data_IF_115344769221
#
_entry.id   IF_115344769221
#
_cell.length_a   1.000
_cell.length_b   1.000
_cell.length_c   1.000
_cell.angle_alpha   90.00
_cell.angle_beta   90.00
_cell.angle_gamma   90.00
#
_symmetry.space_group_name_H-M   'P 1'
#
loop_
_entity.id
_entity.type
_entity.pdbx_description
1 polymer ?
#
# COMPACT_ATOMS: atom_id res chain seq x y z
N UNK A 1 -0.81 -33.38 5.89
CA UNK A 1 -1.85 -34.48 5.35
C UNK A 1 -3.01 -33.95 6.30
N UNK A 2 -2.59 -34.17 7.73
CA UNK A 2 -3.82 -33.81 9.01
C UNK A 2 -4.86 -32.41 8.25
N UNK A 3 -3.97 -30.95 8.07
CA UNK A 3 -4.56 -30.12 7.84
C UNK A 3 -5.38 -30.24 6.67
N UNK A 4 -5.51 -30.68 5.61
CA UNK A 4 -5.93 -30.85 4.51
C UNK A 4 -7.26 -31.62 4.84
N UNK A 5 -7.14 -32.90 5.48
CA UNK A 5 -8.35 -33.48 5.58
C UNK A 5 -9.20 -32.76 6.90
N UNK A 6 -8.69 -31.37 7.60
CA UNK A 6 -9.94 -31.06 8.24
C UNK A 6 -10.15 -29.94 7.45
N UNK A 7 -9.74 -29.48 6.29
CA UNK A 7 -10.31 -28.37 5.46
C UNK A 7 -11.39 -28.80 4.73
N UNK A 8 -10.91 -30.24 4.41
CA UNK A 8 -12.01 -30.71 3.17
C UNK A 8 -13.73 -31.05 4.05
N UNK A 9 -13.85 -30.86 4.96
CA UNK A 9 -14.83 -31.17 6.29
C UNK A 9 -15.73 -29.53 6.12
N UNK A 10 -15.08 -28.56 5.82
CA UNK A 10 -15.83 -27.47 6.00
C UNK A 10 -16.25 -26.61 4.51
N UNK A 11 -17.54 -26.98 4.13
CA UNK A 11 -18.21 -26.10 2.95
C UNK A 11 -18.63 -24.84 3.79
N UNK A 12 -17.81 -23.80 2.96
CA UNK A 12 -18.53 -22.39 3.11
C UNK A 12 -20.16 -22.59 2.49
N UNK A 13 -20.75 -22.21 3.41
CA UNK A 13 -22.20 -22.08 3.25
C UNK A 13 -22.76 -21.13 2.50
N UNK A 14 -22.43 -21.20 1.68
CA UNK A 14 -22.92 -20.08 0.52
C UNK A 14 -22.57 -21.01 -1.03
N UNK A 15 -21.63 -21.74 -1.04
CA UNK A 15 -21.01 -22.74 -2.41
C UNK A 15 -20.25 -23.49 -2.26
N UNK A 16 -20.27 -24.94 -2.24
CA UNK A 16 -20.05 -26.05 -2.42
C UNK A 16 -18.32 -25.98 -3.15
N UNK A 17 -17.60 -25.23 -2.28
CA UNK A 17 -16.20 -24.69 -2.76
C UNK A 17 -15.08 -25.30 -1.81
N UNK A 18 -14.90 -25.76 -1.83
CA UNK A 18 -13.56 -26.74 -0.88
C UNK A 18 -12.20 -25.77 -0.74
N UNK A 19 -11.87 -25.40 0.01
CA UNK A 19 -10.68 -24.59 0.33
C UNK A 19 -9.43 -25.27 0.27
N UNK A 20 -8.34 -25.08 -0.27
CA UNK A 20 -7.27 -25.45 -0.43
C UNK A 20 -5.50 -24.89 -0.11
N UNK A 21 -5.41 -25.86 0.98
CA UNK A 21 -4.17 -25.56 1.92
C UNK A 21 -2.96 -26.23 1.17
N UNK A 22 -1.71 -24.89 0.60
CA UNK A 22 -0.83 -25.65 -0.49
C UNK A 22 0.36 -25.28 0.14
N UNK A 23 1.17 -25.86 0.58
CA UNK A 23 2.52 -25.94 1.25
C UNK A 23 3.77 -26.80 0.69
N UNK A 24 3.29 -27.10 -0.66
CA UNK A 24 3.84 -28.29 -1.59
C UNK A 24 4.20 -27.95 -2.43
N UNK A 25 5.30 -28.32 -3.69
CA UNK A 25 5.05 -28.17 -4.76
C UNK A 25 4.21 -29.07 -5.89
N UNK A 26 3.96 -30.21 -5.02
CA UNK A 26 2.85 -30.80 -6.16
C UNK A 26 1.42 -30.46 -5.67
N UNK A 27 0.74 -30.17 -4.53
CA UNK A 27 -0.12 -29.48 -4.48
C UNK A 27 -0.45 -28.52 -5.27
N UNK A 28 0.57 -27.80 -5.47
CA UNK A 28 0.80 -26.66 -6.13
C UNK A 28 0.85 -26.91 -7.69
N UNK A 29 0.90 -27.92 -8.01
CA UNK A 29 0.59 -27.81 -10.04
C UNK A 29 -0.47 -28.05 -9.79
N UNK A 30 -1.18 -29.75 -8.89
CA UNK A 30 -2.29 -29.85 -9.09
C UNK A 30 -3.39 -28.75 -9.30
N UNK A 31 -3.26 -27.78 -7.91
CA UNK A 31 -4.01 -26.37 -7.63
C UNK A 31 -4.03 -25.18 -9.48
N UNK A 32 -2.73 -25.46 -9.94
CA UNK A 32 -2.13 -24.72 -11.18
C UNK A 32 -2.67 -25.55 -12.80
N UNK A 33 -3.22 -26.62 -12.34
CA UNK A 33 -3.62 -27.63 -13.61
C UNK A 33 -5.19 -27.21 -13.79
N UNK A 34 -5.83 -26.72 -12.86
CA UNK A 34 -7.38 -26.57 -13.15
C UNK A 34 -7.80 -25.10 -13.04
N UNK A 35 -6.50 -24.35 -12.89
CA UNK A 35 -6.92 -22.78 -13.36
C UNK A 35 -6.41 -22.38 -15.17
N UNK A 36 -7.41 -21.35 -15.35
CA UNK A 36 -6.96 -21.35 -16.99
C UNK A 36 -5.99 -19.45 -16.67
N UNK A 37 -5.29 -19.83 -17.12
CA UNK A 37 -4.28 -18.15 -16.95
C UNK A 37 -4.91 -16.85 -18.09
N UNK A 38 -5.84 -17.37 -18.87
CA UNK A 38 -7.03 -16.21 -19.95
C UNK A 38 -8.09 -15.43 -19.40
N UNK A 39 -8.34 -16.18 -17.73
CA UNK A 39 -9.40 -15.79 -16.75
C UNK A 39 -9.01 -14.50 -15.64
N UNK A 40 -9.80 -13.90 -15.19
CA UNK A 40 -9.62 -13.55 -14.15
C UNK A 40 -9.52 -14.24 -13.19
N UNK A 41 -8.48 -13.90 -12.20
CA UNK A 41 -8.33 -14.39 -11.07
C UNK A 41 -8.40 -13.48 -9.28
N UNK A 42 -9.15 -13.69 -8.97
CA UNK A 42 -8.97 -13.22 -7.77
C UNK A 42 -7.54 -13.56 -6.19
N UNK A 43 -7.27 -12.13 -5.78
CA UNK A 43 -6.11 -12.34 -5.09
C UNK A 43 -6.10 -11.47 -3.90
N UNK A 44 -5.49 -11.94 -3.00
CA UNK A 44 -4.64 -10.84 -1.71
C UNK A 44 -3.66 -11.68 -1.09
N UNK A 45 -3.19 -11.11 -0.57
CA UNK A 45 -1.79 -11.57 0.23
C UNK A 45 -1.62 -10.88 1.74
N UNK A 46 -1.11 -12.07 2.56
CA UNK A 46 -0.36 -11.70 3.44
C UNK A 46 0.99 -11.70 3.88
N UNK A 47 1.56 -10.63 4.64
CA UNK A 47 2.71 -10.53 4.88
C UNK A 47 3.40 -10.25 6.54
N UNK A 48 4.47 -10.28 6.90
CA UNK A 48 4.87 -10.14 8.49
C UNK A 48 5.32 -8.77 8.59
N UNK A 49 5.34 -7.60 7.66
CA UNK A 49 5.49 -6.49 8.04
C UNK A 49 5.06 -5.71 9.16
N UNK A 50 4.58 -6.39 10.67
CA UNK A 50 4.55 -5.94 11.77
C UNK A 50 5.37 -6.94 12.71
N UNK A 51 5.80 -7.62 12.47
CA UNK A 51 6.77 -8.53 13.08
C UNK A 51 7.91 -8.93 12.56
N UNK A 52 8.40 -8.86 11.49
CA UNK A 52 10.13 -9.01 10.62
C UNK A 52 9.99 -7.41 10.13
N UNK A 53 11.48 -7.75 9.92
CA UNK A 53 11.97 -6.30 8.91
C UNK A 53 13.71 -6.99 8.10
N UNK A 54 13.42 -7.13 6.64
CA UNK A 54 12.83 -6.90 5.85
C UNK A 54 11.42 -7.52 5.55
N UNK A 55 10.03 -6.79 5.72
CA UNK A 55 8.75 -8.16 5.45
C UNK A 55 8.97 -9.18 4.48
N UNK A 56 8.30 -10.10 4.73
CA UNK A 56 8.19 -11.05 3.79
C UNK A 56 7.22 -10.97 3.59
N UNK A 57 6.72 -11.98 1.85
CA UNK A 57 5.85 -12.58 1.96
C UNK A 57 5.03 -13.93 2.23
N UNK A 58 4.10 -13.82 3.07
CA UNK A 58 4.07 -15.22 3.39
C UNK A 58 2.79 -15.96 2.93
N UNK A 59 1.64 -15.56 2.82
CA UNK A 59 0.86 -16.26 2.30
C UNK A 59 -0.29 -15.12 0.88
N UNK A 60 -0.96 -16.09 -0.24
CA UNK A 60 -1.48 -16.05 -0.98
C UNK A 60 -2.33 -16.23 -1.19
N UNK A 61 -3.43 -15.81 -1.20
CA UNK A 61 -5.16 -16.39 -1.25
C UNK A 61 -5.42 -15.83 -2.88
N UNK A 62 -6.24 -17.27 -3.30
CA UNK A 62 -6.66 -17.24 -4.82
C UNK A 62 -7.92 -18.19 -4.90
N UNK A 63 -9.00 -17.13 -5.81
CA UNK A 63 -9.90 -17.99 -6.21
C UNK A 63 -10.43 -17.47 -7.62
N UNK A 64 -10.11 -18.57 -7.98
CA UNK A 64 -10.80 -18.27 -9.69
C UNK A 64 -11.86 -20.00 -9.76
N UNK A 65 -13.01 -18.94 -10.44
CA UNK A 65 -14.48 -19.85 -10.78
C UNK A 65 -14.85 -20.97 -9.27
N UNK A 66 -14.54 -20.16 -8.09
CA UNK A 66 -14.71 -21.05 -6.92
C UNK A 66 -13.65 -22.45 -6.77
N UNK A 67 -12.61 -22.18 -7.49
CA UNK A 67 -11.18 -23.05 -7.09
C UNK A 67 -10.70 -22.06 -5.76
N UNK A 68 -10.71 -22.43 -4.59
CA UNK A 68 -10.35 -21.43 -3.68
C UNK A 68 -8.76 -21.67 -2.66
N UNK A 69 -7.82 -21.03 -3.09
CA UNK A 69 -6.68 -21.76 -2.50
C UNK A 69 -6.23 -20.81 -1.37
N UNK A 70 -5.19 -21.18 -0.42
CA UNK A 70 -4.41 -20.52 0.40
C UNK A 70 -2.99 -21.20 0.41
N UNK A 71 -2.21 -20.52 -0.11
CA UNK A 71 -0.78 -20.73 -0.69
C UNK A 71 0.02 -20.21 0.46
N UNK A 72 1.28 -21.10 1.22
CA UNK A 72 2.21 -20.88 1.75
C UNK A 72 3.38 -20.31 0.75
N UNK A 73 3.61 -19.21 1.09
CA UNK A 73 4.87 -18.50 0.56
C UNK A 73 6.34 -18.54 0.86
N UNK A 74 6.31 -19.08 2.04
CA UNK A 74 7.50 -19.59 2.99
C UNK A 74 8.16 -20.97 2.55
N UNK A 75 7.25 -21.67 1.62
CA UNK A 75 7.84 -23.17 1.26
C UNK A 75 7.82 -23.24 -0.39
N UNK A 76 8.17 -23.74 -0.90
CA UNK A 76 8.72 -24.10 -2.56
C UNK A 76 8.84 -23.02 -3.42
N UNK A 77 8.45 -23.69 -4.36
CA UNK A 77 9.24 -22.51 -5.60
C UNK A 77 7.62 -22.24 -6.00
N UNK A 78 7.93 -20.78 -5.96
CA UNK A 78 6.61 -20.04 -6.71
C UNK A 78 6.73 -19.73 -7.95
N UNK A 79 7.37 -20.30 -9.03
CA UNK A 79 7.88 -20.12 -10.24
C UNK A 79 6.94 -20.16 -10.83
N UNK A 80 6.13 -21.22 -11.02
CA UNK A 80 4.93 -22.21 -11.73
C UNK A 80 3.78 -20.92 -11.63
N UNK A 81 3.69 -20.44 -10.30
CA UNK A 81 2.33 -19.85 -9.66
C UNK A 81 2.98 -18.24 -10.11
N UNK A 82 3.59 -17.80 -10.52
CA UNK A 82 4.31 -16.41 -10.99
C UNK A 82 4.11 -16.50 -12.57
N UNK A 83 4.02 -17.48 -13.22
CA UNK A 83 4.27 -17.86 -14.51
C UNK A 83 2.57 -17.57 -15.18
N UNK A 84 2.10 -18.24 -13.92
CA UNK A 84 0.41 -18.51 -14.28
C UNK A 84 -0.31 -17.14 -14.23
N UNK A 85 0.22 -16.49 -13.21
CA UNK A 85 -0.22 -15.50 -12.48
C UNK A 85 -0.08 -14.15 -13.39
N UNK A 86 1.37 -14.08 -14.10
CA UNK A 86 1.34 -13.11 -15.41
C UNK A 86 0.55 -13.31 -16.18
N UNK A 87 -0.21 -14.01 -16.61
CA UNK A 87 -0.95 -14.39 -17.69
C UNK A 87 -2.94 -13.62 -17.77
N UNK A 88 -2.72 -13.84 -16.27
CA UNK A 88 -4.40 -13.36 -15.51
C UNK A 88 -4.70 -12.16 -15.55
N UNK A 89 -5.55 -11.68 -15.74
CA UNK A 89 -6.37 -10.33 -14.77
C UNK A 89 -6.11 -10.64 -13.49
N UNK A 90 -5.73 -9.32 -12.75
CA UNK A 90 -6.21 -10.05 -11.16
C UNK A 90 -7.01 -8.83 -10.92
N UNK A 91 -8.01 -9.86 -9.87
CA UNK A 91 -8.86 -9.06 -9.17
C UNK A 91 -8.40 -8.95 -7.88
N UNK A 92 -8.80 -7.36 -7.07
CA UNK A 92 -8.22 -7.48 -5.97
C UNK A 92 -8.84 -5.81 -5.29
N UNK A 93 -8.18 -5.83 -4.04
CA UNK A 93 -8.80 -4.54 -3.57
C UNK A 93 -8.06 -4.22 -2.35
N UNK A 94 -7.72 -3.02 -3.08
CA UNK A 94 -6.63 -1.78 -2.56
C UNK A 94 -4.94 -2.43 -3.12
N UNK A 95 -4.93 -2.78 -4.21
CA UNK A 95 -3.55 -3.68 -4.89
C UNK A 95 -2.50 -2.64 -4.47
N UNK A 96 -2.45 -1.55 -4.19
CA UNK A 96 -0.93 -0.82 -3.64
C UNK A 96 0.25 -2.06 -3.09
N UNK A 97 -0.11 -2.46 -1.84
CA UNK A 97 0.73 -2.99 -0.63
C UNK A 97 0.62 -4.58 -1.84
N UNK A 98 -0.26 -5.11 -1.78
CA UNK A 98 0.01 -6.47 -3.15
C UNK A 98 0.69 -6.38 -3.74
N UNK A 99 0.25 -5.59 -4.55
CA UNK A 99 1.10 -5.55 -5.95
C UNK A 99 2.88 -5.33 -5.65
N UNK A 100 3.12 -4.35 -4.46
CA UNK A 100 4.40 -4.02 -4.36
C UNK A 100 5.19 -5.66 -3.69
N UNK A 101 4.35 -6.02 -2.48
CA UNK A 101 4.91 -6.51 -2.09
C UNK A 101 5.06 -8.06 -2.68
N UNK A 102 4.13 -8.49 -3.84
CA UNK A 102 4.29 -9.73 -5.38
C UNK A 102 5.42 -9.43 -6.29
N UNK A 103 5.57 -8.08 -6.26
CA UNK A 103 6.85 -7.74 -7.46
C UNK A 103 8.38 -8.02 -6.81
N UNK A 104 8.03 -7.11 -5.22
CA UNK A 104 9.37 -7.38 -4.53
C UNK A 104 9.78 -9.43 -3.97
N UNK A 105 8.51 -10.16 -3.89
CA UNK A 105 8.76 -11.24 -4.45
C UNK A 105 8.88 -12.20 -5.76
N UNK A 106 9.28 -11.45 -6.43
CA UNK A 106 9.65 -11.81 -7.89
C UNK A 106 8.41 -12.48 -8.83
N UNK A 107 7.30 -12.22 -7.96
CA UNK A 107 5.95 -12.28 -9.19
C UNK A 107 5.94 -11.36 -10.33
N UNK A 108 6.21 -11.56 -11.86
CA UNK A 108 5.97 -10.73 -12.89
C UNK A 108 4.93 -9.63 -12.65
N UNK A 109 4.46 -8.63 -13.33
CA UNK A 109 3.23 -7.49 -13.58
C UNK A 109 2.05 -8.60 -13.98
N UNK A 110 1.10 -8.11 -13.67
CA UNK A 110 -0.43 -9.14 -14.32
C UNK A 110 -0.66 -8.14 -15.81
N UNK A 111 -1.25 -9.27 -16.12
CA UNK A 111 -1.67 -8.74 -17.93
C UNK A 111 -2.38 -7.51 -17.11
N UNK A 112 -2.96 -7.59 -17.01
CA UNK A 112 -4.32 -6.23 -16.48
C UNK A 112 -4.98 -6.37 -15.00
N UNK A 113 -5.09 -5.56 -14.47
CA UNK A 113 -5.91 -5.08 -13.26
C UNK A 113 -7.14 -5.06 -12.88
N UNK A 114 -8.04 -5.40 -11.97
CA UNK A 114 -9.56 -4.77 -11.40
C UNK A 114 -9.37 -4.88 -10.08
N UNK A 115 -9.00 -3.05 -9.79
CA UNK A 115 -9.20 -3.02 -8.27
C UNK A 115 -10.44 -2.71 -7.48
N UNK A 116 -11.46 -3.55 -7.15
CA UNK A 116 -13.00 -3.39 -6.21
C UNK A 116 -12.33 -1.78 -4.96
N UNK A 117 -11.37 -1.68 -4.81
CA UNK A 117 -11.52 -0.05 -4.30
C UNK A 117 -11.96 0.74 -4.78
N UNK A 118 -10.98 0.65 -5.80
CA UNK A 118 -10.75 2.21 -6.97
C UNK A 118 -12.35 2.13 -7.75
N UNK A 119 -13.02 0.92 -7.65
CA UNK A 119 -13.87 0.83 -8.57
C UNK A 119 -15.46 1.10 -7.93
N UNK A 120 -15.50 0.79 -6.39
CA UNK A 120 -15.96 1.16 -5.74
C UNK A 120 -16.25 2.62 -5.58
N UNK A 121 -15.06 3.26 -5.44
CA UNK A 121 -14.80 4.72 -5.65
C UNK A 121 -15.44 5.77 -6.75
N UNK A 122 -15.10 5.33 -7.86
CA UNK A 122 -15.35 5.52 -8.83
C UNK A 122 -17.20 5.27 -9.26
N UNK A 123 -17.62 4.31 -8.32
CA UNK A 123 -18.96 4.20 -8.26
C UNK A 123 -19.37 5.12 -7.15
N UNK A 124 -19.08 6.05 -6.86
CA UNK A 124 -20.03 6.96 -5.93
C UNK A 124 -19.96 6.40 -4.63
N UNK A 125 -19.32 5.30 -4.19
CA UNK A 125 -19.65 4.63 -2.65
C UNK A 125 -19.09 5.28 -1.44
N UNK A 126 -19.99 5.48 -0.41
CA UNK A 126 -19.02 6.04 0.75
C UNK A 126 -18.29 5.42 1.32
N UNK A 127 -18.68 3.96 1.89
CA UNK A 127 -17.89 3.01 2.09
C UNK A 127 -17.54 1.85 1.43
N UNK A 128 -16.23 1.90 0.94
CA UNK A 128 -15.64 1.39 -0.43
C UNK A 128 -14.67 0.69 0.62
N UNK A 129 -14.83 0.16 1.82
CA UNK A 129 -13.99 -1.32 2.59
C UNK A 129 -14.54 -2.41 2.18
N UNK A 130 -13.42 -3.13 1.93
CA UNK A 130 -13.62 -4.80 1.55
C UNK A 130 -14.83 -5.53 2.30
N UNK A 131 -14.84 -5.22 3.31
CA UNK A 131 -16.10 -6.01 4.39
C UNK A 131 -17.71 -4.94 4.13
N UNK A 132 -16.87 -3.42 4.09
CA UNK A 132 -18.30 -2.91 3.91
C UNK A 132 -19.24 -3.37 2.36
N UNK A 133 -18.46 -3.54 1.28
CA UNK A 133 -18.85 -3.19 0.16
C UNK A 133 -19.46 -4.98 0.22
N UNK A 134 -18.85 -6.16 0.89
CA UNK A 134 -19.54 -7.48 1.19
C UNK A 134 -20.74 -7.82 2.09
N UNK A 135 -21.09 -6.78 2.77
CA UNK A 135 -21.93 -6.81 3.60
C UNK A 135 -22.96 -5.70 3.32
N UNK A 136 -22.87 -4.81 1.88
CA UNK A 136 -23.96 -3.90 1.18
C UNK A 136 -24.21 -4.76 0.03
N UNK A 137 -23.63 -5.68 -0.59
CA UNK A 137 -23.68 -6.54 -1.95
C UNK A 137 -24.69 -7.75 -0.86
N UNK A 138 -24.02 -8.59 -0.40
CA UNK A 138 -24.10 -10.03 -0.08
C UNK A 138 -24.71 -10.23 0.86
N UNK A 139 -24.58 -8.89 2.21
CA UNK A 139 -25.32 -9.23 3.34
C UNK A 139 -24.70 -10.01 4.39
N UNK A 140 -23.24 -10.62 4.13
CA UNK A 140 -22.70 -11.36 5.15
C UNK A 140 -21.63 -9.93 6.07
N UNK A 141 -21.29 -10.65 7.21
CA UNK A 141 -20.23 -9.79 7.80
C UNK A 141 -19.05 -10.91 7.99
N UNK A 142 -18.00 -10.08 7.48
CA UNK A 142 -17.04 -10.32 7.69
C UNK A 142 -16.06 -9.48 8.96
N UNK A 143 -14.89 -10.51 9.44
CA UNK A 143 -14.25 -10.17 10.56
C UNK A 143 -13.06 -9.46 10.22
N UNK A 144 -12.64 -8.65 11.59
CA UNK A 144 -11.17 -8.01 11.24
C UNK A 144 -10.34 -8.37 12.29
N UNK A 145 -10.32 -9.00 13.00
CA UNK A 145 -9.73 -9.82 13.95
C UNK A 145 -8.57 -9.81 13.88
N UNK A 146 -7.97 -10.33 12.98
CA UNK A 146 -6.63 -11.48 12.40
C UNK A 146 -5.86 -10.49 11.21
N UNK A 147 -5.92 -8.90 11.23
CA UNK A 147 -5.63 -8.16 10.41
C UNK A 147 -3.80 -7.64 10.99
N UNK A 148 -3.80 -7.79 12.33
CA UNK A 148 -2.47 -7.68 12.81
C UNK A 148 -2.01 -9.09 13.31
N UNK A 149 -2.52 -10.40 13.00
CA UNK A 149 -1.83 -11.41 13.30
C UNK A 149 -0.09 -11.97 12.63
N UNK A 150 0.60 -12.85 12.92
CA UNK A 150 2.18 -13.16 12.90
C UNK A 150 1.55 -14.20 11.46
N UNK A 151 1.80 -13.44 10.26
CA UNK A 151 1.97 -14.26 9.52
C UNK A 151 3.23 -15.17 9.08
N UNK A 152 3.78 -15.28 9.58
CA UNK A 152 5.07 -15.71 9.33
C UNK A 152 4.97 -17.04 10.50
N UNK A 153 4.12 -17.12 11.14
CA UNK A 153 4.04 -18.67 12.14
C UNK A 153 3.79 -19.81 11.29
N UNK A 154 4.36 -20.92 11.94
CA UNK A 154 3.94 -22.17 11.55
C UNK A 154 4.01 -23.29 12.28
N UNK A 155 2.78 -24.19 12.27
CA UNK A 155 1.93 -24.16 11.48
C UNK A 155 1.36 -22.94 11.63
N UNK A 156 0.53 -22.25 10.32
CA UNK A 156 -0.57 -22.17 10.12
C UNK A 156 -1.89 -22.24 11.14
N UNK A 157 -2.18 -21.45 11.51
CA UNK A 157 -3.83 -21.78 12.30
C UNK A 157 -4.55 -21.37 11.41
N UNK A 158 -5.98 -22.63 11.55
CA UNK A 158 -6.46 -22.92 10.51
C UNK A 158 -7.86 -21.32 10.72
N UNK A 159 -7.73 -21.08 11.67
CA UNK A 159 -8.57 -19.64 11.61
C UNK A 159 -8.09 -18.58 10.85
N UNK A 160 -6.96 -18.23 10.39
CA UNK A 160 -6.20 -17.19 9.93
C UNK A 160 -6.21 -17.96 8.42
N UNK A 161 -6.03 -18.99 8.18
CA UNK A 161 -6.20 -20.14 6.94
C UNK A 161 -7.65 -19.29 6.48
N UNK A 162 -9.03 -19.74 7.01
CA UNK A 162 -10.04 -19.00 7.16
C UNK A 162 -10.13 -17.92 6.76
N UNK A 163 -9.29 -16.77 7.28
CA UNK A 163 -9.89 -15.66 7.20
C UNK A 163 -9.43 -15.14 6.04
N UNK A 164 -8.03 -15.22 5.86
CA UNK A 164 -7.23 -14.70 4.04
C UNK A 164 -8.11 -15.48 2.87
N UNK A 165 -9.03 -16.45 3.26
CA UNK A 165 -9.90 -17.42 2.35
C UNK A 165 -10.93 -16.69 2.00
N UNK A 166 -11.38 -15.78 2.65
CA UNK A 166 -12.70 -14.68 2.93
C UNK A 166 -12.27 -13.49 2.02
N UNK A 167 -11.28 -12.90 2.28
CA UNK A 167 -10.37 -11.54 1.47
C UNK A 167 -10.52 -12.55 0.10
N UNK A 168 -10.45 -13.35 -0.57
CA UNK A 168 -10.70 -13.39 -1.79
C UNK A 168 -12.25 -13.63 -2.17
N UNK A 169 -12.76 -14.38 -1.70
CA UNK A 169 -13.85 -15.38 -1.62
C UNK A 169 -15.50 -14.79 -2.99
N UNK A 170 -15.06 -13.17 -2.22
CA UNK A 170 -16.35 -12.49 -3.09
C UNK A 170 -15.71 -11.48 -4.15
N UNK A 171 -14.37 -11.48 -4.46
CA UNK A 171 -13.75 -10.30 -5.36
C UNK A 171 -14.46 -10.54 -6.78
N UNK A 172 -14.43 -11.84 -7.38
CA UNK A 172 -14.99 -12.00 -8.99
C UNK A 172 -16.62 -11.29 -8.73
N UNK A 173 -17.67 -11.23 -7.73
CA UNK A 173 -18.63 -11.15 -7.84
C UNK A 173 -18.81 -9.60 -7.95
N UNK A 174 -18.04 -8.91 -6.28
CA UNK A 174 -18.10 -7.59 -6.66
C UNK A 174 -17.38 -7.05 -7.87
N UNK A 175 -16.56 -7.90 -8.49
CA UNK A 175 -15.83 -6.99 -9.65
C UNK A 175 -17.10 -7.12 -10.59
N UNK A 176 -17.82 -8.02 -10.90
CA UNK A 176 -19.07 -8.22 -12.10
C UNK A 176 -20.05 -6.96 -11.61
N UNK A 177 -20.65 -6.98 -10.62
CA UNK A 177 -21.40 -6.10 -9.87
C UNK A 177 -21.33 -4.21 -10.29
N UNK A 178 -19.78 -4.09 -9.94
CA UNK A 178 -18.28 -3.26 -9.56
C UNK A 178 -18.63 -2.47 -11.60
N UNK A 179 -18.36 -3.72 -12.71
CA UNK A 179 -17.70 -3.26 -13.88
C UNK A 179 -19.51 -3.13 -14.40
N UNK A 180 -20.50 -3.25 -14.06
CA UNK A 180 -21.86 -2.84 -14.27
C UNK A 180 -22.22 -1.68 -14.44
N UNK A 181 -22.27 -1.43 -13.45
CA UNK A 181 -22.11 0.28 -12.02
C UNK A 181 -21.12 1.02 -12.78
N UNK A 182 -20.13 0.82 -13.08
CA UNK A 182 -19.32 1.44 -13.71
C UNK A 182 -19.52 1.99 -15.37
N UNK A 183 -19.97 0.74 -16.24
CA UNK A 183 -20.25 0.66 -17.58
C UNK A 183 -21.37 2.15 -17.70
N UNK A 184 -22.72 1.81 -16.62
CA UNK A 184 -23.49 2.26 -16.64
C UNK A 184 -23.52 3.95 -16.37
N UNK A 185 -22.29 4.17 -16.07
CA UNK A 185 -21.76 5.42 -15.36
C UNK A 185 -20.73 5.96 -16.36
N UNK A 186 -20.39 5.10 -17.36
CA UNK A 186 -19.60 5.82 -18.34
C UNK A 186 -18.18 5.79 -17.81
N UNK A 187 -17.55 5.21 -16.47
CA UNK A 187 -16.34 5.06 -16.06
C UNK A 187 -15.85 4.14 -16.08
N UNK A 188 -15.91 3.04 -17.35
CA UNK A 188 -14.85 2.16 -17.65
C UNK A 188 -13.52 2.50 -17.63
N UNK A 189 -13.36 3.34 -18.69
CA UNK A 189 -11.85 3.84 -18.40
C UNK A 189 -11.00 4.26 -17.82
N UNK A 190 -11.80 5.29 -16.85
CA UNK A 190 -11.30 5.87 -15.65
C UNK A 190 -11.08 4.91 -14.68
N UNK A 191 -11.33 3.82 -14.96
CA UNK A 191 -10.90 2.86 -14.01
C UNK A 191 -9.76 2.23 -13.98
N UNK A 192 -9.45 1.89 -15.72
CA UNK A 192 -8.56 1.32 -16.32
C UNK A 192 -7.51 2.04 -16.46
N UNK A 193 -7.68 3.22 -16.36
CA UNK A 193 -6.40 4.25 -16.33
C UNK A 193 -5.89 4.39 -15.09
N UNK A 194 -6.64 4.62 -13.96
CA UNK A 194 -6.29 4.33 -12.37
C UNK A 194 -5.34 3.23 -11.62
N UNK A 195 -5.78 1.98 -12.44
CA UNK A 195 -4.95 0.70 -12.38
C UNK A 195 -3.75 1.08 -12.60
N UNK A 196 -4.09 1.33 -13.97
CA UNK A 196 -2.47 1.23 -14.64
C UNK A 196 -1.97 2.54 -14.25
N UNK A 197 -2.28 3.30 -13.70
CA UNK A 197 -1.32 4.71 -13.25
C UNK A 197 -0.61 4.03 -11.58
N UNK A 198 -1.38 3.07 -10.98
CA UNK A 198 -0.85 2.87 -9.62
C UNK A 198 -0.32 1.97 -10.27
N UNK A 199 -0.14 0.62 -11.34
CA UNK A 199 1.22 0.24 -11.71
C UNK A 199 2.32 0.31 -11.71
N UNK A 200 2.23 1.43 -13.26
CA UNK A 200 3.22 2.28 -13.21
C UNK A 200 3.94 3.03 -12.22
N UNK A 201 3.45 3.33 -10.92
CA UNK A 201 3.68 3.97 -9.61
C UNK A 201 4.45 3.13 -8.80
N UNK A 202 4.28 1.81 -8.69
CA UNK A 202 4.83 0.40 -8.20
C UNK A 202 6.19 0.21 -8.70
N UNK A 203 5.71 -0.02 -10.32
CA UNK A 203 7.19 -0.49 -10.32
C UNK A 203 8.67 0.42 -10.56
N UNK A 204 7.80 2.17 -10.72
CA UNK A 204 8.70 2.83 -10.52
C UNK A 204 9.61 3.31 -9.27
N UNK A 205 9.11 3.01 -8.18
CA UNK A 205 9.10 2.29 -6.82
C UNK A 205 10.09 1.48 -6.16
N UNK A 206 9.90 0.60 -7.39
CA UNK A 206 10.68 -1.07 -6.96
C UNK A 206 12.33 -0.78 -6.84
N UNK A 207 12.81 0.43 -7.52
CA UNK A 207 14.13 0.83 -7.25
C UNK A 207 14.92 1.49 -6.37
N UNK A 208 13.65 1.80 -5.67
CA UNK A 208 13.99 2.65 -4.82
C UNK A 208 13.89 1.80 -3.01
N UNK A 209 14.87 2.16 -2.41
CA UNK A 209 14.77 1.23 -0.81
C UNK A 209 13.60 0.95 -0.52
N UNK A 210 13.30 0.28 0.39
CA UNK A 210 11.85 -0.07 0.83
C UNK A 210 10.86 1.22 1.80
N UNK A 211 12.19 1.69 2.36
CA UNK A 211 11.99 2.70 3.73
C UNK A 211 11.11 3.97 3.04
N UNK A 212 10.63 4.94 3.87
CA UNK A 212 10.11 6.21 3.26
C UNK A 212 11.81 6.92 3.13
N UNK A 213 11.51 8.02 2.23
CA UNK A 213 12.36 8.69 1.84
C UNK A 213 12.26 9.71 3.05
N UNK A 214 13.39 10.02 3.91
CA UNK A 214 13.32 10.80 5.39
C UNK A 214 12.76 12.59 4.89
N UNK A 215 13.32 12.79 3.82
CA UNK A 215 12.39 14.26 3.74
C UNK A 215 10.58 14.24 3.33
N UNK A 216 9.80 12.91 3.11
CA UNK A 216 8.83 12.49 3.10
C UNK A 216 8.13 12.45 4.66
N UNK A 217 9.38 12.26 5.68
CA UNK A 217 8.46 12.07 6.71
C UNK A 217 7.81 13.56 7.61
N UNK A 218 6.18 13.28 7.90
CA UNK A 218 5.88 14.15 8.66
C UNK A 218 6.79 14.97 9.81
N UNK A 219 6.35 16.26 9.62
CA UNK A 219 7.55 16.85 10.76
C UNK A 219 8.49 17.30 10.10
N UNK A 220 9.48 16.41 9.22
CA UNK A 220 10.93 17.12 8.80
C UNK A 220 11.02 18.53 8.41
N UNK A 221 10.04 19.04 7.74
CA UNK A 221 10.04 20.41 6.81
C UNK A 221 9.63 20.87 8.54
N UNK A 222 9.68 21.01 9.71
CA UNK A 222 9.51 21.86 10.56
C UNK A 222 10.61 21.88 11.20
N UNK A 223 11.76 21.16 11.25
CA UNK A 223 13.07 20.92 11.77
C UNK A 223 14.18 22.08 11.23
N UNK A 224 14.35 22.59 11.95
CA UNK A 224 15.73 23.65 11.24
C UNK A 224 17.18 23.04 10.41
N UNK A 225 17.79 23.38 10.01
CA UNK A 225 18.70 22.82 8.91
C UNK A 225 19.38 21.59 9.67
N UNK A 226 20.06 21.36 10.32
CA UNK A 226 20.95 21.00 11.63
C UNK A 226 19.76 19.61 12.01
N UNK A 227 18.60 19.79 12.48
CA UNK A 227 17.75 19.14 12.85
C UNK A 227 17.19 18.12 11.86
N UNK A 228 17.09 18.36 10.54
CA UNK A 228 17.16 17.87 9.45
C UNK A 228 17.72 16.91 9.38
N UNK A 229 19.70 17.30 9.06
CA UNK A 229 20.87 16.35 8.99
C UNK A 229 20.77 15.41 10.02
N UNK A 230 20.13 15.65 11.07
CA UNK A 230 20.99 14.37 12.43
C UNK A 230 19.41 13.69 11.98
N UNK A 231 18.00 14.06 11.71
CA UNK A 231 16.92 12.99 11.01
C UNK A 231 17.45 12.25 10.06
N UNK A 232 18.28 12.90 8.97
CA UNK A 232 18.81 11.62 8.11
C UNK A 232 19.90 10.43 8.51
N UNK A 233 20.60 10.86 9.41
CA UNK A 233 21.56 10.22 9.26
C UNK A 233 20.73 8.80 10.67
N UNK A 234 19.90 9.56 11.99
CA UNK A 234 19.16 8.75 13.05
C UNK A 234 18.10 7.68 12.11
N UNK A 235 18.10 8.29 11.11
CA UNK A 235 17.08 7.37 10.17
C UNK A 235 17.54 6.41 9.38
N UNK A 236 18.40 6.57 8.95
CA UNK A 236 19.60 5.41 8.47
C UNK A 236 19.78 4.60 9.81
N UNK A 237 20.42 5.03 10.91
CA UNK A 237 21.02 4.20 11.70
C UNK A 237 19.51 2.92 11.98
N UNK A 238 18.53 3.42 11.95
CA UNK A 238 17.10 3.09 12.81
C UNK A 238 17.23 1.92 11.51
N UNK A 239 17.54 2.15 10.42
CA UNK A 239 17.44 0.68 9.29
C UNK A 239 18.07 -0.35 9.51
N UNK A 240 18.84 0.47 9.49
CA UNK A 240 20.69 -0.53 9.79
C UNK A 240 20.54 -1.65 11.05
N UNK A 241 20.17 -1.00 11.77
CA UNK A 241 19.36 -1.65 13.02
C UNK A 241 18.34 -2.62 13.10
N UNK A 242 17.46 -2.31 12.59
CA UNK A 242 15.88 -2.74 11.87
C UNK A 242 16.38 -3.78 11.46
N UNK A 243 17.59 -4.07 10.31
CA UNK A 243 17.72 -4.69 9.29
C UNK A 243 18.50 -5.99 10.17
N UNK A 244 19.65 -5.70 11.17
CA UNK A 244 20.65 -6.39 12.01
C UNK A 244 19.64 -7.29 12.89
N UNK A 245 18.51 -6.57 13.06
CA UNK A 245 17.87 -7.35 14.52
C UNK A 245 17.18 -7.90 14.05
N UNK A 246 16.23 -8.14 12.36
CA UNK A 246 15.21 -8.67 11.87
C UNK A 246 13.70 -8.35 12.62
N UNK A 247 13.65 -7.27 13.21
CA UNK A 247 13.00 -6.87 13.55
C UNK A 247 11.98 -5.19 12.98
N UNK A 248 10.49 -4.98 12.68
CA UNK A 248 10.39 -3.37 12.26
C UNK A 248 11.14 -2.05 12.90
N UNK A 249 11.45 -1.56 12.13
CA UNK A 249 11.84 0.11 12.58
C UNK A 249 11.28 0.38 13.60
N UNK A 250 9.60 0.47 13.62
CA UNK A 250 8.87 1.34 14.99
C UNK A 250 8.74 0.66 15.86
N UNK A 251 9.20 -0.58 16.16
CA UNK A 251 10.07 -1.71 17.50
C UNK A 251 10.63 -0.85 17.78
N UNK A 252 12.06 -0.25 17.11
CA UNK A 252 13.30 -0.33 18.03
C UNK A 252 13.25 1.38 17.95
N UNK A 253 11.90 2.27 17.30
CA UNK A 253 12.00 3.80 17.83
C UNK A 253 10.95 4.18 17.07
N UNK A 254 9.97 5.09 17.71
CA UNK A 254 9.09 5.69 16.45
C UNK A 254 9.41 6.73 15.64
N UNK A 255 8.83 7.08 14.83
CA UNK A 255 8.99 8.02 13.38
C UNK A 255 9.28 9.43 14.90
N UNK A 256 7.59 9.52 15.11
CA UNK A 256 7.46 10.46 16.16
C UNK A 256 8.61 10.87 17.28
N UNK A 257 9.12 10.20 17.26
CA UNK A 257 10.82 10.08 18.40
C UNK A 257 11.46 10.92 17.86
N UNK A 258 11.92 9.82 16.43
CA UNK A 258 12.98 10.73 16.25
C UNK A 258 12.93 12.13 15.42
N UNK A 259 11.85 12.56 15.53
CA UNK A 259 11.53 14.55 14.99
C UNK A 259 11.83 14.77 16.35
N UNK A 260 11.14 13.87 17.41
CA UNK A 260 11.44 15.15 18.41
C UNK A 260 13.34 14.96 19.10
N UNK A 261 13.89 13.82 18.80
CA UNK A 261 15.93 13.97 19.34
C UNK A 261 16.10 14.14 18.08
N UNK A 262 15.94 14.52 16.40
CA UNK A 262 16.33 15.59 15.95
C UNK A 262 16.52 17.33 16.21
N UNK A 263 15.11 17.60 16.66
CA UNK A 263 14.59 18.69 17.54
C UNK A 263 15.51 19.02 18.36
N UNK A 264 15.28 18.57 19.60
CA UNK A 264 16.03 18.74 20.45
C UNK A 264 17.75 18.52 20.73
N UNK A 265 18.21 17.80 19.81
CA UNK A 265 19.92 17.34 19.23
C UNK A 265 19.84 18.45 18.72
N UNK A 266 19.63 19.63 18.07
CA UNK A 266 20.06 20.64 16.86
C UNK A 266 20.02 22.05 17.58
N UNK A 267 18.94 21.80 18.93
CA UNK A 267 19.53 22.60 19.76
C UNK A 267 20.61 22.53 20.93
N UNK A 268 21.13 21.54 20.56
CA UNK A 268 22.15 21.56 21.81
C UNK A 268 22.03 20.67 23.33
N UNK A 269 20.25 20.35 23.42
CA UNK A 269 19.85 19.55 24.64
C UNK A 269 20.26 18.08 24.78
N UNK A 270 20.24 17.52 25.87
CA UNK A 270 20.14 16.23 26.07
C UNK A 270 19.00 15.45 26.02
N UNK A 271 18.76 14.49 24.43
CA UNK A 271 18.11 13.66 24.42
C UNK A 271 17.94 12.47 25.48
N UNK A 272 18.54 12.77 26.53
CA UNK A 272 18.23 11.02 27.53
C UNK A 272 17.35 11.74 28.34
N UNK A 273 16.50 12.62 28.32
CA UNK A 273 15.54 12.66 29.00
C UNK A 273 14.19 12.37 28.10
N UNK A 274 13.99 11.54 26.77
CA UNK A 274 13.33 11.32 26.06
C UNK A 274 12.72 10.15 26.52
N UNK A 275 11.33 9.66 26.99
CA UNK A 275 11.81 8.31 27.66
C UNK A 275 11.42 7.43 26.32
N UNK A 276 11.52 7.49 25.18
CA UNK A 276 11.53 6.42 24.25
C UNK A 276 13.38 6.39 24.14
N UNK A 277 14.04 6.98 24.56
CA UNK A 277 15.34 7.10 24.47
C UNK A 277 16.11 6.52 25.76
N UNK A 278 14.88 6.62 27.25
CA UNK A 278 15.86 6.41 28.19
C UNK A 278 15.52 4.30 27.94
N UNK A 279 14.09 4.09 27.39
CA UNK A 279 13.82 2.17 27.49
C UNK A 279 14.70 2.14 26.32
N UNK A 280 15.60 2.47 25.59
CA UNK A 280 16.30 1.47 24.80
C UNK A 280 17.88 0.92 25.85
N UNK A 281 18.01 -0.17 25.19
CA UNK A 281 19.46 -0.97 25.84
C UNK A 281 20.60 0.28 25.73
N UNK A 282 21.50 0.27 26.41
CA UNK A 282 22.82 0.90 26.66
C UNK A 282 23.52 0.42 25.34
N UNK A 283 23.87 -0.26 24.41
CA UNK A 283 24.74 -0.41 23.46
C UNK A 283 23.67 0.44 22.44
N UNK A 284 22.14 0.21 21.78
CA UNK A 284 21.72 0.82 21.09
C UNK A 284 21.46 2.14 21.15
N UNK A 285 21.24 3.02 22.82
CA UNK A 285 21.56 4.31 23.17
C UNK A 285 22.74 5.04 22.84
N UNK A 286 23.55 3.90 23.01
CA UNK A 286 25.53 4.82 22.66
C UNK A 286 25.24 4.52 21.22
N UNK A 287 24.69 3.87 20.16
CA UNK A 287 24.83 3.84 18.39
C UNK A 287 23.97 5.19 18.34
N UNK A 288 22.73 5.59 18.87
CA UNK A 288 21.95 6.15 18.59
C UNK A 288 22.47 8.05 18.66
N UNK A 289 23.76 7.83 20.11
CA UNK A 289 24.19 9.25 20.14
C UNK A 289 25.54 9.26 19.15
N UNK A 290 25.82 8.20 18.98
CA UNK A 290 26.51 8.00 17.46
C UNK A 290 26.70 8.86 16.60
N UNK A 291 25.08 8.73 15.86
CA UNK A 291 24.34 9.03 14.87
C UNK A 291 23.91 10.35 14.61
N UNK A 292 23.52 10.61 15.91
CA UNK A 292 23.43 11.79 16.42
C UNK A 292 24.45 13.02 16.12
N UNK A 293 25.64 12.82 16.65
CA UNK A 293 26.97 13.18 16.57
C UNK A 293 27.51 13.42 14.76
N UNK A 294 27.29 12.20 14.47
CA UNK A 294 27.31 12.57 12.53
C UNK A 294 26.16 13.27 11.67
N UNK A 295 24.80 12.99 12.07
CA UNK A 295 24.38 14.24 11.99
C UNK A 295 24.49 15.69 12.16
N UNK A 296 25.11 15.86 13.43
CA UNK A 296 25.69 16.89 13.60
C UNK A 296 26.66 17.83 12.73
N UNK A 297 28.00 16.65 12.56
CA UNK A 297 29.20 17.00 11.81
C UNK A 297 28.68 17.00 10.64
N UNK A 298 27.85 16.40 9.57
CA UNK A 298 27.49 16.93 8.42
C UNK A 298 26.74 17.74 7.88
N UNK A 299 26.96 18.94 9.34
CA UNK A 299 26.12 20.33 9.41
C UNK A 299 24.41 20.33 8.48
N UNK A 300 24.29 21.47 8.17
CA UNK A 300 22.96 22.10 8.07
C UNK A 300 22.79 21.50 6.54
N UNK A 301 21.35 20.45 6.59
CA UNK A 301 20.55 19.87 5.52
C UNK A 301 20.57 21.35 4.60
N UNK A 302 21.22 21.53 3.42
CA UNK A 302 20.87 22.37 2.43
C UNK A 302 20.78 22.20 0.87
N UNK A 303 20.05 21.01 0.66
CA UNK A 303 18.91 20.80 -0.39
C UNK A 303 17.72 21.12 -0.89
N UNK A 304 17.60 22.02 -1.33
CA UNK A 304 15.91 22.25 -1.83
C UNK A 304 15.01 21.42 -1.29
N UNK A 305 14.29 21.68 -0.73
CA UNK A 305 13.32 20.89 -0.12
C UNK A 305 12.23 20.33 -1.18
N UNK A 306 11.76 19.03 -1.39
CA UNK A 306 11.24 18.76 -2.47
C UNK A 306 10.09 18.68 -2.80
N UNK A 307 9.45 19.64 -1.95
CA UNK A 307 8.18 20.09 -2.06
C UNK A 307 8.26 21.47 -1.28
N UNK A 308 7.59 22.88 -2.01
CA UNK A 308 7.31 23.91 -1.00
C UNK A 308 6.48 23.84 -0.24
N UNK A 309 6.44 23.89 1.23
CA UNK A 309 5.08 24.18 2.13
C UNK A 309 4.07 24.65 1.44
N UNK A 310 2.80 24.47 1.36
CA UNK A 310 1.77 25.11 1.01
C UNK A 310 1.52 27.24 1.56
N UNK A 311 2.20 27.18 3.24
CA UNK A 311 2.44 28.52 3.35
C UNK A 311 3.52 29.23 2.96
N UNK A 312 4.34 28.76 1.40
CA UNK A 312 4.65 29.41 0.71
C UNK A 312 4.00 30.03 -0.54
N UNK A 313 2.88 30.01 -0.65
CA UNK A 313 2.00 30.54 -1.66
C UNK A 313 2.07 31.87 -1.59
N UNK A 314 2.19 32.46 -3.14
CA UNK A 314 1.73 33.90 -3.13
C UNK A 314 0.57 34.37 -2.92
N UNK A 315 0.01 35.63 -3.27
CA UNK A 315 -1.44 35.88 -3.21
C UNK A 315 -2.07 35.17 -4.36
N UNK A 316 -0.85 35.46 -5.87
CA UNK A 316 -1.67 34.82 -6.83
C UNK A 316 -2.01 33.12 -6.89
N UNK A 317 -0.82 32.29 -6.32
CA UNK A 317 -1.24 30.88 -6.23
C UNK A 317 -2.36 30.62 -5.23
N UNK A 318 -2.21 31.56 -4.03
CA UNK A 318 -3.61 30.82 -3.56
C UNK A 318 -4.75 31.39 -3.91
N UNK A 319 -5.15 32.44 -5.05
CA UNK A 319 -6.13 32.64 -5.73
C UNK A 319 -6.12 31.42 -6.67
N UNK A 320 -5.15 31.14 -7.39
CA UNK A 320 -5.89 29.80 -8.28
C UNK A 320 -6.11 28.82 -7.69
N UNK A 321 -5.03 28.53 -6.74
CA UNK A 321 -5.52 27.07 -5.41
C UNK A 321 -6.79 27.40 -5.37
N UNK A 322 -7.53 28.32 -5.00
CA UNK A 322 -8.84 28.34 -4.41
C UNK A 322 -9.73 28.42 -5.61
N UNK A 323 -9.60 28.87 -7.01
CA UNK A 323 -10.63 28.52 -7.89
C UNK A 323 -9.94 27.17 -8.39
N UNK A 324 -9.25 26.58 -8.39
CA UNK A 324 -9.12 25.32 -8.65
C UNK A 324 -10.31 24.46 -7.91
N UNK A 325 -9.67 24.31 -6.49
CA UNK A 325 -10.10 24.13 -5.30
C UNK A 325 -12.04 23.53 -5.13
N UNK A 326 -12.49 25.21 -5.94
CA UNK A 326 -13.69 25.52 -6.23
C UNK A 326 -14.27 24.44 -7.33
N UNK A 327 -13.52 24.82 -8.67
CA UNK A 327 -13.86 24.20 -9.58
C UNK A 327 -14.11 22.25 -9.80
N UNK A 328 -12.60 21.93 -9.19
CA UNK A 328 -13.34 21.10 -8.80
C UNK A 328 -13.95 20.15 -7.56
N UNK A 329 -14.92 20.86 -6.42
CA UNK A 329 -15.65 20.50 -5.64
C UNK A 329 -16.86 20.31 -6.65
N UNK A 330 -17.44 21.39 -7.42
CA UNK A 330 -18.19 21.76 -8.28
C UNK A 330 -18.47 20.34 -9.01
N UNK A 331 -17.40 19.73 -9.80
CA UNK A 331 -17.13 18.69 -10.84
C UNK A 331 -17.70 17.49 -9.92
N UNK A 332 -16.58 17.16 -8.42
CA UNK A 332 -17.12 16.07 -8.07
C UNK A 332 -18.50 16.03 -6.93
N UNK A 333 -19.07 17.40 -6.54
CA UNK A 333 -20.96 16.80 -6.34
C UNK A 333 -21.41 16.68 -7.36
N UNK A 334 -21.05 17.46 -8.80
CA UNK A 334 -22.12 16.87 -9.85
C UNK A 334 -21.84 15.52 -10.40
N UNK A 335 -20.59 15.15 -10.02
CA UNK A 335 -20.47 13.37 -10.54
C UNK A 335 -20.83 12.58 -8.83
N UNK A 336 -21.09 12.74 -7.64
CA UNK A 336 -21.35 12.43 -7.06
C UNK A 336 -19.77 11.12 -6.39
N UNK A 337 -18.88 12.07 -6.22
CA UNK A 337 -17.63 11.94 -6.11
C UNK A 337 -16.90 12.52 -5.12
N UNK A 338 -16.03 11.83 -4.33
CA UNK A 338 -15.14 12.54 -3.29
C UNK A 338 -14.40 13.20 -4.13
N UNK A 339 -14.06 14.69 -3.72
CA UNK A 339 -13.27 15.27 -4.62
C UNK A 339 -12.17 14.85 -4.53
N UNK A 340 -11.25 14.30 -3.55
CA UNK A 340 -9.62 13.88 -3.33
C UNK A 340 -9.74 12.97 -4.40
N UNK A 341 -10.40 12.05 -5.20
CA UNK A 341 -10.54 11.54 -6.14
C UNK A 341 -10.23 12.18 -7.53
N UNK A 342 -10.78 13.27 -7.63
CA UNK A 342 -10.36 13.50 -8.41
C UNK A 342 -8.93 14.85 -8.81
N UNK A 343 -8.59 15.14 -7.63
CA UNK A 343 -7.44 15.69 -7.11
C UNK A 343 -6.87 15.88 -5.42
N UNK A 344 -5.56 15.54 -5.40
CA UNK A 344 -5.78 16.16 -3.89
C UNK A 344 -5.25 17.43 -3.48
N UNK A 345 -5.37 17.78 -2.44
CA UNK A 345 -4.99 19.22 -2.07
C UNK A 345 -3.79 19.69 -2.53
N UNK A 346 -2.55 18.56 -2.30
CA UNK A 346 -1.48 18.57 -2.43
C UNK A 346 -1.78 19.11 -4.15
N UNK A 347 -2.21 18.01 -4.80
CA UNK A 347 -1.77 18.01 -6.49
C UNK A 347 -2.22 19.80 -6.78
N UNK A 348 -3.44 19.96 -6.51
CA UNK A 348 -4.43 21.35 -6.54
C UNK A 348 -3.22 22.44 -6.13
N UNK A 349 -2.28 22.29 -5.17
CA UNK A 349 -1.30 23.43 -3.89
C UNK A 349 -0.41 23.29 -5.96
N UNK A 350 0.21 21.93 -5.87
CA UNK A 350 1.21 21.75 -7.55
C UNK A 350 0.70 22.77 -8.40
N UNK A 351 -0.33 22.81 -8.66
CA UNK A 351 -1.01 23.25 -10.32
C UNK A 351 -0.96 24.63 -9.77
N UNK A 352 -1.24 25.29 -8.66
CA UNK A 352 -1.74 26.41 -8.38
C UNK A 352 -0.14 27.45 -8.60
N UNK A 353 0.93 26.85 -8.20
CA UNK A 353 2.27 27.45 -8.17
C UNK A 353 3.00 27.52 -9.27
N UNK A 354 2.44 26.27 -10.75
CA UNK A 354 3.24 26.06 -11.68
C UNK A 354 2.10 26.24 -12.99
N UNK A 355 1.11 27.12 -13.40
CA UNK A 355 0.08 26.60 -13.87
C UNK A 355 0.54 26.61 -15.87
N UNK A 356 1.97 26.50 -16.11
CA UNK A 356 2.50 26.80 -17.59
C UNK A 356 2.61 25.58 -17.79
N UNK A 357 2.84 24.67 -17.27
CA UNK A 357 3.60 23.24 -18.39
C UNK A 357 2.82 21.82 -17.39
N UNK A 358 1.43 22.27 -17.14
CA UNK A 358 1.16 20.82 -16.07
C UNK A 358 0.37 19.51 -16.43
N UNK A 359 -0.24 19.98 -17.70
CA UNK A 359 -1.19 18.66 -18.30
C UNK A 359 -0.02 17.48 -18.07
N UNK A 360 0.56 17.72 -19.71
CA UNK A 360 2.02 16.81 -19.86
C UNK A 360 2.40 15.87 -18.35
N UNK A 361 3.15 16.77 -17.87
CA UNK A 361 3.88 16.44 -16.39
C UNK A 361 3.37 16.24 -15.69
N UNK A 362 2.19 16.24 -15.49
CA UNK A 362 1.09 15.64 -13.97
C UNK A 362 0.99 14.40 -14.60
N UNK A 363 0.97 13.91 -16.14
CA UNK A 363 0.33 12.28 -16.81
C UNK A 363 1.60 11.92 -16.56
N UNK A 364 2.87 12.24 -17.32
CA UNK A 364 4.13 11.49 -17.16
C UNK A 364 4.69 11.19 -16.02
N UNK A 365 4.43 11.90 -15.01
CA UNK A 365 4.64 11.86 -13.38
C UNK A 365 3.54 10.87 -12.75
N UNK A 366 2.72 10.09 -13.14
CA UNK A 366 1.62 9.33 -12.68
C UNK A 366 0.82 10.14 -11.64
N UNK A 367 0.77 11.61 -11.56
CA UNK A 367 0.59 12.36 -10.80
C UNK A 367 -1.15 12.57 -10.87
N UNK A 368 -1.72 12.87 -12.36
CA UNK A 368 -2.98 12.72 -12.59
C UNK A 368 -3.12 11.52 -13.82
N UNK A 369 -4.33 11.03 -14.21
CA UNK A 369 -4.65 10.12 -15.16
C UNK A 369 -5.50 11.37 -16.33
N UNK A 370 -5.21 10.17 -17.23
CA UNK A 370 -6.19 11.66 -18.15
C UNK A 370 -7.08 12.15 -18.34
N UNK A 371 -8.33 10.99 -17.75
CA UNK A 371 -9.55 11.52 -17.45
C UNK A 371 -9.75 12.67 -16.04
N UNK A 372 -8.75 12.48 -15.16
CA UNK A 372 -8.97 13.37 -14.07
C UNK A 372 -8.12 14.96 -14.87
N UNK A 373 -7.38 14.66 -15.71
CA UNK A 373 -6.96 16.49 -16.59
C UNK A 373 -8.46 16.87 -17.28
N UNK A 374 -8.94 15.89 -18.03
CA UNK A 374 -9.90 16.20 -19.12
C UNK A 374 -10.97 17.08 -18.18
N UNK A 375 -11.24 16.45 -16.88
CA UNK A 375 -12.80 16.90 -15.77
C UNK A 375 -12.03 18.21 -15.11
N UNK A 376 -10.61 18.43 -15.25
CA UNK A 376 -10.20 19.89 -14.64
C UNK A 376 -10.09 20.60 -15.95
N UNK A 377 -10.38 20.32 -16.93
CA UNK A 377 -10.17 21.28 -18.25
C UNK A 377 -8.81 21.44 -18.42
N UNK A 378 -7.97 20.71 -17.95
CA UNK A 378 -5.96 20.92 -18.21
C UNK A 378 -5.77 20.31 -20.02
#
# INVERSE_FOLDING_TARGET
MEQNKQLDLLSFSTTNRKLRWIDDNNSLQEYLSILDSLKPIAIDIEGDSLHHYPEKLCVISLCQEGYLAVIDCLKGDLSSLWRMLSGCEWICHGMDYDLKMLRRAGCPQPKKIFDTHIAAKLCGFDSVGYADLVSLFFQVKLSKEHQKADWSRRPLPLSLVHYTAKDVLYLEKLKDILSKLLKSLGRSEWMEQSCERIRRKIEKSLSKPPYKDPERIEGFQKLDPLGQSILLEIQRWRQELALSKGIPPFKIIRTEDLIQISSISSQGESVLKIPAVKQLEKNIRYSLLQAIEKGKQNGPHNQPLLSKPFSFMDKESSKRFEELKTKRNKIASSLGLDPGLIASKALLSEMAMDPKTIRQRLIETDKLCPWQAELLGL
#
